data_IF_967274152442
#
_entry.id   IF_967274152442
#
_cell.length_a   1.000
_cell.length_b   1.000
_cell.length_c   1.000
_cell.angle_alpha   90.00
_cell.angle_beta   90.00
_cell.angle_gamma   90.00
#
_symmetry.space_group_name_H-M   'P 1'
#
loop_
_entity.id
_entity.type
_entity.pdbx_description
1 polymer ?
#
# COMPACT_ATOMS: atom_id res chain seq x y z
N UNK A 1 -7.19 13.63 -9.74
CA UNK A 1 -6.01 13.02 -11.32
C UNK A 1 -6.57 12.33 -12.44
N UNK A 2 -7.24 12.44 -13.51
CA UNK A 2 -7.73 11.29 -14.55
C UNK A 2 -5.95 11.15 -15.17
N UNK A 3 -5.69 10.14 -14.90
CA UNK A 3 -4.87 9.18 -16.55
C UNK A 3 -4.85 8.05 -16.12
N UNK A 4 -4.50 7.61 -17.46
CA UNK A 4 -4.06 6.61 -18.28
C UNK A 4 -3.07 6.10 -17.39
N UNK A 5 -3.00 4.66 -17.28
CA UNK A 5 -1.38 3.84 -16.66
C UNK A 5 -1.36 2.61 -17.23
N UNK A 6 -0.13 2.09 -18.05
CA UNK A 6 0.00 1.00 -18.70
C UNK A 6 1.26 0.42 -18.02
N UNK A 7 1.06 -0.26 -17.77
CA UNK A 7 2.25 -1.68 -16.45
C UNK A 7 2.47 -2.93 -17.35
N UNK A 8 3.61 -3.04 -17.62
CA UNK A 8 4.01 -4.42 -17.93
C UNK A 8 4.84 -5.30 -16.61
N UNK A 9 4.91 -6.46 -16.37
CA UNK A 9 5.74 -6.93 -15.54
C UNK A 9 6.22 -8.47 -15.81
N UNK A 10 7.28 -8.48 -15.91
CA UNK A 10 7.91 -10.04 -16.24
C UNK A 10 8.36 -10.79 -15.12
N UNK A 11 7.66 -12.22 -14.35
CA UNK A 11 8.22 -12.79 -13.29
C UNK A 11 8.85 -13.73 -13.90
N UNK A 12 9.92 -14.28 -13.24
CA UNK A 12 10.31 -15.21 -13.75
C UNK A 12 10.88 -16.33 -12.26
N UNK A 13 10.05 -17.40 -11.86
CA UNK A 13 11.00 -17.91 -10.42
C UNK A 13 10.83 -19.70 -10.70
N UNK A 14 12.00 -20.05 -9.52
CA UNK A 14 12.15 -21.51 -9.64
C UNK A 14 12.40 -21.69 -8.18
N UNK A 15 11.49 -22.83 -8.16
CA UNK A 15 11.09 -23.58 -7.20
C UNK A 15 12.15 -24.47 -7.19
N UNK A 16 13.53 -24.37 -5.94
CA UNK A 16 14.28 -25.03 -5.43
C UNK A 16 14.55 -26.21 -4.59
N UNK A 17 12.32 -26.27 -3.73
CA UNK A 17 12.49 -26.98 -2.90
C UNK A 17 10.94 -27.36 -2.95
N UNK A 18 10.22 -28.09 -2.70
CA UNK A 18 8.66 -28.22 -2.43
C UNK A 18 8.57 -26.78 -1.16
N UNK A 19 7.31 -26.04 -1.53
CA UNK A 19 6.79 -24.71 -0.77
C UNK A 19 7.94 -23.62 -0.87
N UNK A 20 9.72 -23.78 -1.56
CA UNK A 20 10.06 -22.65 -1.22
C UNK A 20 10.67 -22.07 -2.89
N UNK A 21 10.28 -20.88 -3.24
CA UNK A 21 10.22 -20.61 -4.62
C UNK A 21 11.31 -19.14 -4.33
N UNK A 22 12.66 -19.21 -5.55
CA UNK A 22 13.20 -17.72 -5.67
C UNK A 22 12.73 -17.10 -7.04
N UNK A 23 12.48 -16.07 -6.74
CA UNK A 23 12.06 -15.28 -8.34
C UNK A 23 12.75 -14.07 -8.29
N UNK A 24 12.55 -13.61 -9.70
CA UNK A 24 13.22 -11.94 -10.11
C UNK A 24 11.59 -12.00 -11.10
N UNK A 25 11.58 -10.21 -10.95
CA UNK A 25 11.05 -9.33 -11.82
C UNK A 25 11.72 -8.29 -12.00
N UNK A 26 10.84 -7.83 -13.30
CA UNK A 26 11.28 -6.90 -13.63
C UNK A 26 9.97 -6.08 -14.31
N UNK A 27 9.37 -4.85 -14.12
CA UNK A 27 8.12 -4.36 -14.75
C UNK A 27 8.62 -2.93 -14.86
N UNK A 28 7.93 -2.23 -15.77
CA UNK A 28 7.88 -0.99 -16.95
C UNK A 28 6.52 -0.56 -16.60
N UNK A 29 6.02 1.20 -16.33
CA UNK A 29 4.76 1.33 -16.38
C UNK A 29 4.98 2.78 -16.73
N UNK A 30 3.65 3.43 -17.05
CA UNK A 30 3.61 4.88 -18.03
C UNK A 30 2.48 5.43 -17.39
N UNK A 31 2.49 6.71 -16.94
CA UNK A 31 1.20 7.45 -16.69
C UNK A 31 0.69 8.56 -17.41
N UNK A 32 0.04 8.85 -18.15
CA UNK A 32 -0.62 9.67 -18.93
C UNK A 32 -1.19 10.60 -18.34
N UNK A 33 -1.16 11.51 -17.63
CA UNK A 33 -2.19 12.46 -17.44
C UNK A 33 -3.65 12.86 -18.44
N UNK A 34 -4.82 12.80 -18.27
CA UNK A 34 -5.56 13.54 -19.59
C UNK A 34 -5.55 15.18 -19.08
N UNK A 35 -5.75 15.51 -18.37
CA UNK A 35 -4.96 17.27 -18.00
C UNK A 35 -3.79 17.36 -18.17
N UNK A 36 -3.14 17.98 -18.60
CA UNK A 36 -1.95 17.92 -19.01
C UNK A 36 -1.81 19.24 -19.90
N UNK A 37 -0.99 20.61 -19.75
CA UNK A 37 -0.30 20.88 -18.38
C UNK A 37 -1.59 20.72 -17.21
N UNK A 38 -1.30 20.90 -15.84
CA UNK A 38 -2.18 21.04 -14.95
C UNK A 38 -2.53 22.24 -14.65
N UNK A 39 -3.09 22.64 -13.48
CA UNK A 39 -3.93 23.71 -13.21
C UNK A 39 -2.50 24.81 -13.00
N UNK A 40 -1.08 24.50 -12.58
CA UNK A 40 -0.37 25.15 -12.12
C UNK A 40 1.14 25.00 -13.54
N UNK A 41 0.64 24.55 -14.61
CA UNK A 41 1.07 24.55 -15.84
C UNK A 41 2.46 23.27 -15.79
N UNK A 42 2.30 22.38 -15.02
CA UNK A 42 3.14 21.34 -15.18
C UNK A 42 2.95 20.27 -15.84
N UNK A 43 3.46 19.30 -16.59
CA UNK A 43 3.55 18.18 -17.48
C UNK A 43 3.66 17.14 -16.21
N UNK A 44 2.66 16.33 -15.62
CA UNK A 44 3.20 15.65 -14.99
C UNK A 44 3.27 14.02 -15.42
N UNK A 45 3.57 13.52 -16.59
CA UNK A 45 3.41 12.46 -17.19
C UNK A 45 4.82 11.93 -16.91
N UNK A 46 4.96 10.54 -16.62
CA UNK A 46 5.93 9.92 -15.85
C UNK A 46 5.77 8.40 -16.85
N UNK A 47 7.04 8.02 -16.74
CA UNK A 47 7.59 6.26 -16.66
C UNK A 47 8.91 6.06 -15.52
N UNK A 48 8.24 4.49 -15.87
CA UNK A 48 9.45 4.23 -14.88
C UNK A 48 9.88 2.59 -15.25
N UNK A 49 10.67 2.08 -14.41
CA UNK A 49 10.84 0.77 -14.24
C UNK A 49 10.97 0.05 -12.73
N UNK A 50 11.10 -0.99 -12.77
CA UNK A 50 11.40 -1.58 -11.11
C UNK A 50 11.96 -2.80 -11.60
N UNK A 51 13.21 -3.56 -10.80
CA UNK A 51 13.77 -4.80 -10.99
C UNK A 51 14.03 -5.27 -9.36
N UNK A 52 12.84 -6.43 -9.33
CA UNK A 52 13.28 -6.86 -7.48
C UNK A 52 13.38 -8.48 -7.67
N UNK A 53 14.38 -8.62 -7.16
CA UNK A 53 14.29 -10.18 -6.61
C UNK A 53 13.43 -10.33 -5.28
N UNK A 54 13.19 -11.93 -4.78
CA UNK A 54 12.46 -12.25 -3.46
C UNK A 54 12.25 -13.86 -3.19
N UNK A 55 12.15 -14.30 -2.37
CA UNK A 55 11.55 -15.70 -2.00
C UNK A 55 9.98 -15.67 -1.58
N UNK A 56 9.95 -16.80 -1.68
CA UNK A 56 8.14 -16.94 -1.42
C UNK A 56 8.57 -18.53 -0.38
N UNK A 57 7.90 -18.30 0.28
CA UNK A 57 7.58 -19.85 1.33
C UNK A 57 6.08 -20.11 1.31
N UNK A 58 6.24 -20.93 1.12
CA UNK A 58 4.77 -21.84 1.67
C UNK A 58 4.92 -23.26 2.61
N UNK A 59 4.24 -23.51 3.69
CA UNK A 59 4.74 -24.11 4.63
C UNK A 59 3.21 -24.71 4.97
N UNK A 60 2.53 -24.84 3.94
CA UNK A 60 0.91 -26.22 3.66
C UNK A 60 0.24 -25.56 4.77
N UNK A 61 -0.50 -24.19 4.55
CA UNK A 61 -1.60 -23.60 4.63
C UNK A 61 -1.36 -23.16 6.32
N UNK A 62 -0.45 -23.49 7.17
CA UNK A 62 -0.39 -22.59 8.12
C UNK A 62 0.57 -21.67 7.98
N UNK A 63 1.32 -21.47 7.15
CA UNK A 63 2.21 -20.08 7.65
C UNK A 63 2.93 -19.96 5.75
N UNK A 64 2.54 -18.86 5.28
CA UNK A 64 3.23 -18.37 4.04
C UNK A 64 3.89 -16.85 3.78
N UNK A 65 4.85 -16.92 3.36
CA UNK A 65 5.47 -15.31 3.55
C UNK A 65 5.66 -15.60 1.69
N UNK A 66 5.97 -13.89 1.08
CA UNK A 66 6.46 -13.61 0.25
C UNK A 66 7.63 -12.40 0.62
N UNK A 67 9.02 -12.20 0.18
CA UNK A 67 9.64 -11.44 0.75
C UNK A 67 10.55 -10.91 -0.75
N UNK A 68 10.95 -9.38 -1.27
CA UNK A 68 11.20 -9.40 -1.89
C UNK A 68 11.82 -8.00 -1.26
N UNK A 69 13.34 -7.42 -2.15
CA UNK A 69 14.42 -6.37 -2.82
C UNK A 69 14.75 -6.17 -3.56
N UNK A 70 15.28 -4.47 -4.47
CA UNK A 70 15.08 -4.33 -5.36
C UNK A 70 15.53 -2.85 -5.59
N UNK A 71 15.35 -2.12 -7.00
CA UNK A 71 15.90 -0.92 -7.14
C UNK A 71 14.29 -0.74 -7.90
N UNK A 72 13.75 0.76 -7.65
CA UNK A 72 13.02 1.43 -8.67
C UNK A 72 13.71 2.38 -8.77
N UNK A 73 12.69 2.93 -10.09
CA UNK A 73 12.97 4.86 -10.61
C UNK A 73 11.73 5.29 -11.53
N UNK A 74 11.20 6.44 -11.22
CA UNK A 74 10.68 6.89 -11.61
C UNK A 74 11.04 8.27 -12.12
N UNK A 75 10.77 8.57 -13.95
CA UNK A 75 11.14 10.00 -15.07
C UNK A 75 10.09 10.48 -14.98
N UNK A 76 10.39 11.76 -14.50
CA UNK A 76 8.76 12.59 -15.25
C UNK A 76 9.22 13.52 -16.14
N UNK A 77 8.72 13.77 -17.45
CA UNK A 77 8.52 14.65 -18.42
C UNK A 77 8.89 15.92 -18.45
N UNK A 78 8.53 16.60 -17.27
CA UNK A 78 8.61 17.97 -16.74
C UNK A 78 9.88 18.07 -16.27
N UNK A 79 10.97 18.67 -16.43
CA UNK A 79 12.44 19.27 -15.81
C UNK A 79 12.17 19.48 -14.66
N UNK A 80 11.02 20.24 -14.20
CA UNK A 80 11.02 21.11 -12.81
C UNK A 80 10.75 19.75 -11.91
N UNK A 81 10.20 18.38 -12.40
CA UNK A 81 9.79 17.44 -11.35
C UNK A 81 11.39 16.76 -11.32
N UNK A 82 11.66 16.36 -9.81
CA UNK A 82 13.05 15.29 -9.96
C UNK A 82 12.60 14.09 -10.07
N UNK A 83 13.49 13.13 -10.59
CA UNK A 83 13.37 11.81 -10.48
C UNK A 83 13.29 11.01 -9.15
N UNK A 84 12.16 9.92 -8.90
CA UNK A 84 12.36 9.60 -8.04
C UNK A 84 12.39 8.12 -8.03
N UNK A 85 13.51 7.78 -7.01
CA UNK A 85 14.80 6.34 -7.16
C UNK A 85 15.13 6.17 -6.08
N UNK A 86 15.30 4.47 -5.57
CA UNK A 86 15.78 4.18 -4.59
C UNK A 86 15.67 2.80 -4.21
N UNK A 87 15.59 2.41 -2.97
CA UNK A 87 15.52 0.73 -3.26
C UNK A 87 13.88 0.51 -2.88
N UNK A 88 13.75 -0.62 -3.35
CA UNK A 88 12.30 -1.20 -3.37
C UNK A 88 12.54 -2.14 -2.69
N UNK A 89 11.03 -2.55 -1.63
CA UNK A 89 11.49 -3.97 -1.14
C UNK A 89 10.02 -4.28 -0.43
N UNK A 90 9.35 -5.11 -0.57
CA UNK A 90 8.11 -5.82 0.54
C UNK A 90 8.04 -7.12 1.17
N UNK A 91 7.66 -7.00 2.05
CA UNK A 91 6.68 -8.48 2.92
C UNK A 91 6.01 -8.44 2.65
N UNK A 92 5.08 -9.46 2.56
CA UNK A 92 3.37 -9.41 2.81
C UNK A 92 3.79 -11.64 3.76
N UNK A 93 3.30 -11.42 4.61
CA UNK A 93 3.02 -12.84 5.80
C UNK A 93 1.70 -13.56 5.77
N UNK A 94 1.47 -14.61 5.37
CA UNK A 94 -0.34 -15.33 6.34
C UNK A 94 0.55 -16.16 7.53
N UNK A 95 0.04 -15.80 8.27
CA UNK A 95 0.22 -16.90 9.21
C UNK A 95 -1.27 -17.14 10.03
N UNK A 96 -1.78 -18.66 10.05
CA UNK A 96 -2.57 -19.31 10.97
C UNK A 96 -2.74 -20.20 11.81
N UNK A 97 -2.36 -19.40 12.68
CA UNK A 97 -1.74 -20.58 14.24
C UNK A 97 -3.21 -20.94 14.43
N UNK A 98 -4.11 -20.83 14.04
CA UNK A 98 -5.63 -21.46 14.51
C UNK A 98 -6.91 -21.14 13.14
N UNK A 99 -7.45 -22.69 12.83
CA UNK A 99 -8.34 -22.57 11.94
C UNK A 99 -8.94 -20.72 12.05
N UNK A 100 -9.68 -20.28 13.05
CA UNK A 100 -10.31 -19.27 12.93
C UNK A 100 -9.24 -17.95 13.34
N UNK A 101 -8.59 -18.09 13.52
CA UNK A 101 -7.44 -17.14 13.28
C UNK A 101 -6.19 -16.57 12.02
N UNK A 102 -6.06 -15.57 11.09
CA UNK A 102 -5.00 -15.10 10.83
C UNK A 102 -4.44 -14.09 11.14
N UNK A 103 -3.38 -14.09 10.58
CA UNK A 103 -2.81 -12.95 10.99
C UNK A 103 -1.87 -12.49 9.67
N UNK A 104 -1.90 -11.26 9.29
CA UNK A 104 -1.65 -10.84 8.10
C UNK A 104 -0.26 -10.07 8.30
N UNK A 105 0.72 -10.28 8.72
CA UNK A 105 2.20 -8.40 8.55
C UNK A 105 2.70 -8.70 7.29
N UNK A 106 2.71 -7.05 6.81
CA UNK A 106 2.97 -6.47 5.52
C UNK A 106 3.85 -5.28 5.90
N UNK A 107 4.95 -5.42 4.78
CA UNK A 107 6.07 -4.06 4.81
C UNK A 107 5.90 -3.86 3.25
N UNK A 108 5.30 -2.56 2.79
CA UNK A 108 5.60 -2.35 1.38
C UNK A 108 6.48 -0.82 1.28
N UNK A 109 7.19 -0.75 0.48
CA UNK A 109 7.97 0.67 -0.61
C UNK A 109 7.59 0.63 -2.10
N UNK A 110 6.91 1.66 -2.13
CA UNK A 110 6.16 2.35 -3.49
C UNK A 110 6.31 3.58 -3.80
N UNK A 111 6.37 4.15 -4.80
CA UNK A 111 6.46 5.40 -5.25
C UNK A 111 4.52 5.58 -5.57
N UNK A 112 4.07 6.88 -4.83
CA UNK A 112 2.71 7.17 -4.81
C UNK A 112 2.44 8.43 -5.26
N UNK A 113 1.69 8.67 -5.94
CA UNK A 113 1.60 10.10 -6.11
C UNK A 113 0.59 10.66 -5.22
N UNK A 114 0.88 12.07 -5.57
CA UNK A 114 0.56 13.23 -4.61
C UNK A 114 -0.53 14.10 -5.10
N UNK A 115 -1.30 14.38 -3.99
CA UNK A 115 -2.18 15.89 -4.56
C UNK A 115 -1.69 17.14 -4.59
N UNK A 116 -0.50 16.79 -3.93
CA UNK A 116 0.20 18.26 -3.43
C UNK A 116 0.88 18.90 -5.13
N UNK A 117 0.62 20.08 -5.25
CA UNK A 117 1.02 20.92 -6.56
C UNK A 117 2.43 21.11 -6.31
N UNK A 118 3.05 21.28 -5.21
CA UNK A 118 4.58 21.51 -5.26
C UNK A 118 5.61 19.84 -4.89
N UNK A 119 5.08 19.04 -5.78
CA UNK A 119 5.86 17.83 -5.44
C UNK A 119 5.12 16.49 -6.62
N UNK A 120 6.26 16.49 -6.80
CA UNK A 120 6.51 14.75 -8.14
C UNK A 120 5.43 14.48 -7.42
N UNK A 121 5.77 13.24 -6.23
CA UNK A 121 4.70 12.50 -5.94
C UNK A 121 5.57 12.39 -4.43
N UNK A 122 5.92 11.13 -3.86
CA UNK A 122 6.22 10.67 -2.71
C UNK A 122 6.67 8.94 -2.93
N UNK A 123 7.76 8.91 -1.65
CA UNK A 123 8.00 7.66 -1.56
C UNK A 123 7.54 6.80 -0.16
N UNK A 124 6.39 6.33 -0.55
CA UNK A 124 5.92 5.32 0.74
C UNK A 124 6.32 4.51 1.11
N UNK A 125 6.63 4.13 2.46
CA UNK A 125 6.78 3.19 3.06
C UNK A 125 6.19 2.80 4.33
N UNK A 126 5.12 1.44 4.02
CA UNK A 126 4.32 1.19 5.06
C UNK A 126 4.76 -0.10 5.82
N UNK A 127 4.48 -0.50 6.79
CA UNK A 127 4.55 -1.40 7.54
C UNK A 127 3.37 -1.81 8.34
N UNK A 128 2.65 -2.86 8.73
CA UNK A 128 1.26 -3.01 9.28
C UNK A 128 1.06 -4.67 9.47
N UNK A 129 0.17 -4.87 10.14
CA UNK A 129 -0.50 -5.76 10.36
C UNK A 129 -2.25 -6.09 10.32
N UNK A 130 -2.66 -6.73 9.79
CA UNK A 130 -4.36 -7.35 9.54
C UNK A 130 -3.98 -8.59 10.37
N UNK A 131 -5.28 -8.32 11.34
CA UNK A 131 -5.46 -9.76 12.28
C UNK A 131 -6.88 -9.83 11.93
N UNK A 132 -7.54 -11.09 11.81
CA UNK A 132 -8.75 -11.58 11.49
C UNK A 132 -9.21 -13.08 12.34
N UNK A 133 -9.71 -12.65 12.87
CA UNK A 133 -10.43 -13.66 14.02
C UNK A 133 -11.99 -14.48 14.15
N UNK A 134 -12.41 -15.25 13.37
CA UNK A 134 -13.62 -15.96 13.43
C UNK A 134 -14.03 -16.10 14.71
N UNK A 135 -14.46 -15.34 15.69
CA UNK A 135 -15.00 -15.41 16.84
C UNK A 135 -15.93 -16.76 16.80
N UNK A 136 -17.35 -16.77 15.95
CA UNK A 136 -18.51 -17.86 15.39
C UNK A 136 -18.45 -17.91 14.43
N UNK A 137 -18.95 -18.76 13.74
CA UNK A 137 -19.37 -19.23 12.22
C UNK A 137 -20.24 -17.52 11.40
N UNK A 138 -20.62 -17.26 12.57
CA UNK A 138 -21.11 -15.71 12.01
C UNK A 138 -20.90 -14.33 12.68
N UNK A 139 -19.70 -14.58 13.46
CA UNK A 139 -19.10 -13.19 14.26
C UNK A 139 -17.63 -13.17 13.39
N UNK A 140 -17.07 -12.03 12.88
CA UNK A 140 -15.69 -11.88 12.58
C UNK A 140 -15.33 -10.56 12.97
N UNK A 141 -14.10 -10.62 13.67
CA UNK A 141 -13.75 -9.56 14.54
C UNK A 141 -12.19 -9.29 13.46
N UNK A 142 -11.98 -8.25 12.99
CA UNK A 142 -10.95 -7.37 12.52
C UNK A 142 -10.39 -6.49 12.74
N UNK A 143 -9.14 -6.85 13.32
CA UNK A 143 -8.45 -5.48 13.16
C UNK A 143 -7.00 -5.41 12.71
N UNK A 144 -6.63 -4.00 12.45
CA UNK A 144 -5.75 -3.59 10.96
C UNK A 144 -5.08 -2.81 12.10
N UNK A 145 -3.65 -2.54 11.98
CA UNK A 145 -2.79 -1.66 12.14
C UNK A 145 -1.46 -1.17 10.92
N UNK A 146 -1.34 0.23 11.09
CA UNK A 146 -0.42 0.70 10.17
C UNK A 146 0.77 1.79 10.09
N UNK A 147 1.86 1.55 10.22
CA UNK A 147 2.35 2.97 10.66
C UNK A 147 2.93 3.00 8.63
N UNK A 148 2.70 4.77 8.24
CA UNK A 148 3.37 4.85 7.23
C UNK A 148 4.57 6.08 7.16
N UNK A 149 5.12 5.88 6.12
CA UNK A 149 5.97 7.27 6.12
C UNK A 149 6.17 7.85 4.50
N UNK A 150 5.84 8.88 4.19
CA UNK A 150 5.86 9.52 3.34
C UNK A 150 6.56 10.52 2.61
N UNK A 151 7.47 10.15 2.04
CA UNK A 151 8.48 11.12 1.44
C UNK A 151 8.75 12.03 0.77
N UNK A 152 8.25 13.18 0.27
CA UNK A 152 7.76 13.86 -0.76
C UNK A 152 9.07 14.69 -1.52
N UNK A 153 8.77 14.27 -2.78
CA UNK A 153 9.69 14.95 -3.93
C UNK A 153 9.31 16.11 -4.01
N UNK A 154 10.15 17.07 -3.63
CA UNK A 154 9.32 18.14 -3.65
C UNK A 154 9.91 19.24 -4.98
N UNK A 155 9.51 19.84 -5.58
CA UNK A 155 9.36 21.25 -7.27
C UNK A 155 10.20 22.25 -6.32
N UNK A 156 11.11 22.70 -7.66
CA UNK A 156 11.53 24.51 -6.99
C UNK A 156 12.37 24.59 -5.71
N UNK A 157 12.97 23.76 -5.25
CA UNK A 157 13.39 24.56 -4.08
C UNK A 157 12.52 24.51 -3.21
N UNK A 158 11.12 23.73 -2.96
CA UNK A 158 10.18 24.34 -1.88
C UNK A 158 11.05 22.93 -0.96
N UNK A 159 10.24 23.51 0.87
CA UNK A 159 10.80 23.13 1.95
C UNK A 159 10.54 21.62 1.76
N UNK A 160 11.46 20.56 2.38
CA UNK A 160 11.64 19.13 2.44
C UNK A 160 10.07 18.56 3.00
N UNK A 161 9.39 18.24 2.71
CA UNK A 161 8.11 17.22 3.41
C UNK A 161 8.41 15.95 3.76
N UNK A 162 8.50 15.47 5.04
CA UNK A 162 7.88 14.11 5.51
C UNK A 162 6.56 14.05 6.56
N UNK A 163 5.72 13.16 5.78
CA UNK A 163 4.28 12.64 6.95
C UNK A 163 4.61 11.74 7.56
N UNK A 164 4.35 11.00 8.86
CA UNK A 164 3.78 9.77 9.23
C UNK A 164 2.71 10.15 9.81
N UNK A 165 2.36 8.36 8.92
CA UNK A 165 0.46 8.07 9.73
C UNK A 165 0.69 6.98 10.30
N UNK A 166 0.12 7.03 11.21
CA UNK A 166 -0.25 5.67 12.45
C UNK A 166 -1.75 5.59 12.11
N UNK A 167 -2.13 4.57 11.54
CA UNK A 167 -3.16 4.16 11.41
C UNK A 167 -3.65 2.75 12.08
N UNK A 168 -5.15 3.42 12.78
CA UNK A 168 -5.46 1.71 14.08
C UNK A 168 -7.18 1.56 13.56
N UNK A 169 -7.56 0.54 13.17
CA UNK A 169 -8.70 0.00 12.82
C UNK A 169 -9.13 -1.27 13.16
N UNK A 170 -10.87 -1.30 14.20
CA UNK A 170 -11.36 -2.10 14.37
C UNK A 170 -12.76 -2.22 13.92
N UNK A 171 -12.82 -3.75 13.65
CA UNK A 171 -14.55 -3.90 13.31
C UNK A 171 -14.96 -4.99 13.47
N UNK A 172 -16.18 -5.00 13.62
CA UNK A 172 -16.38 -6.48 13.99
C UNK A 172 -18.17 -6.72 13.02
N UNK A 173 -17.96 -7.82 11.87
CA UNK A 173 -18.84 -8.22 11.00
C UNK A 173 -19.89 -8.98 11.49
N UNK A 174 -21.12 -9.42 11.00
CA UNK A 174 -22.21 -10.06 12.22
C UNK A 174 -22.81 -10.21 10.68
N UNK A 175 -23.11 -11.81 10.47
CA UNK A 175 -23.77 -12.37 9.81
C UNK A 175 -25.25 -12.83 10.37
N UNK A 176 -26.23 -11.65 10.31
CA UNK A 176 -27.78 -11.88 11.02
C UNK A 176 -28.62 -13.43 10.36
N UNK A 177 -28.67 -13.41 8.95
CA UNK A 177 -28.85 -14.91 8.15
C UNK A 177 -28.00 -14.82 7.34
N UNK A 178 -27.97 -15.82 6.18
CA UNK A 178 -27.56 -16.81 5.57
C UNK A 178 -27.12 -14.91 4.37
N UNK A 179 -28.33 -14.32 4.43
CA UNK A 179 -28.35 -13.48 3.23
C UNK A 179 -28.33 -11.63 3.95
N UNK A 180 -27.98 -11.45 4.92
CA UNK A 180 -28.03 -10.29 5.64
C UNK A 180 -27.10 -10.06 6.53
N UNK A 181 -26.30 -8.95 6.31
CA UNK A 181 -25.00 -8.89 7.23
C UNK A 181 -24.78 -7.54 7.97
N UNK A 182 -24.70 -6.87 8.83
CA UNK A 182 -23.95 -5.69 9.41
C UNK A 182 -22.38 -5.82 9.97
N UNK A 183 -22.25 -4.68 9.64
CA UNK A 183 -20.73 -4.82 10.63
C UNK A 183 -20.55 -3.13 11.12
N UNK A 184 -19.69 -2.88 12.44
CA UNK A 184 -19.57 -1.91 12.58
C UNK A 184 -17.83 -1.93 13.03
N UNK A 185 -17.26 -0.33 12.49
CA UNK A 185 -15.96 -0.37 12.27
C UNK A 185 -15.68 1.08 13.12
N UNK A 186 -14.27 0.96 13.88
CA UNK A 186 -13.63 2.65 14.10
C UNK A 186 -12.21 2.54 13.60
N UNK A 187 -12.38 3.58 13.33
CA UNK A 187 -10.90 3.87 12.48
C UNK A 187 -10.47 4.97 13.15
N UNK A 188 -9.07 5.21 13.73
CA UNK A 188 -8.54 6.07 13.99
C UNK A 188 -7.06 6.24 13.13
N UNK A 189 -7.21 7.47 12.96
CA UNK A 189 -5.80 8.30 11.60
C UNK A 189 -5.19 9.35 12.79
N UNK A 190 -3.65 8.86 13.25
CA UNK A 190 -2.51 10.54 13.40
C UNK A 190 -2.32 10.44 12.01
N UNK A 191 -1.81 11.85 12.05
CA UNK A 191 -0.73 12.36 10.81
C UNK A 191 0.03 13.10 11.86
N UNK A 192 1.50 12.88 11.43
CA UNK A 192 2.49 13.60 11.85
C UNK A 192 3.35 14.23 10.46
N UNK A 193 3.15 15.50 10.50
CA UNK A 193 4.42 16.37 9.41
C UNK A 193 5.37 16.99 10.10
N UNK A 194 6.55 17.24 9.44
CA UNK A 194 7.68 17.99 9.47
C UNK A 194 6.90 19.91 9.47
N UNK A 195 6.07 19.88 8.35
CA UNK A 195 5.48 21.58 8.26
C UNK A 195 4.44 21.86 9.11
N UNK A 196 4.48 23.25 9.49
CA UNK A 196 3.49 23.58 10.30
C UNK A 196 2.11 23.45 10.08
N UNK A 197 0.86 23.22 10.89
CA UNK A 197 -0.21 22.94 10.72
C UNK A 197 -0.34 21.73 9.73
N UNK A 198 0.44 20.90 9.21
CA UNK A 198 -0.07 19.70 8.84
C UNK A 198 -0.81 18.69 9.65
N UNK A 199 -0.32 18.48 10.50
CA UNK A 199 -0.82 17.58 11.76
C UNK A 199 -2.26 17.62 12.02
N UNK A 200 -2.67 16.32 11.95
CA UNK A 200 -4.22 16.13 12.55
C UNK A 200 -4.83 14.74 12.90
N UNK A 201 -5.58 14.97 13.42
CA UNK A 201 -6.37 13.38 14.05
C UNK A 201 -7.79 13.44 13.91
N UNK A 202 -8.26 11.97 13.35
CA UNK A 202 -9.14 11.48 12.49
C UNK A 202 -9.83 10.25 13.09
N UNK A 203 -11.14 10.69 13.50
CA UNK A 203 -11.74 9.34 13.79
C UNK A 203 -12.98 9.03 12.86
N UNK A 204 -12.93 8.03 12.46
CA UNK A 204 -14.05 7.46 11.72
C UNK A 204 -15.07 6.40 12.16
N UNK A 205 -16.31 6.46 12.56
CA UNK A 205 -17.20 5.54 12.38
C UNK A 205 -17.96 4.96 11.71
N UNK A 206 -18.12 3.88 11.09
CA UNK A 206 -18.91 3.39 10.10
C UNK A 206 -19.70 2.32 10.84
N UNK A 207 -20.87 2.22 10.20
CA UNK A 207 -22.03 1.50 10.61
C UNK A 207 -22.33 0.72 8.68
N UNK A 208 -21.91 -0.61 8.57
CA UNK A 208 -22.75 -1.15 7.43
C UNK A 208 -23.91 -2.04 7.24
N UNK A 209 -24.53 -1.94 6.48
CA UNK A 209 -25.87 -2.88 6.37
C UNK A 209 -26.24 -3.42 4.94
N UNK A 210 -25.69 -4.87 5.07
CA UNK A 210 -26.18 -5.46 3.50
C UNK A 210 -26.63 -6.82 3.28
N UNK A 211 -26.93 -7.16 2.29
CA UNK A 211 -27.24 -8.19 1.74
C UNK A 211 -26.93 -9.29 0.25
N UNK A 212 -26.66 -10.66 0.59
CA UNK A 212 -26.27 -10.99 -0.69
C UNK A 212 -27.09 -12.12 -1.24
N UNK A 213 -27.36 -12.83 -2.56
CA UNK A 213 -28.24 -12.96 -2.89
C UNK A 213 -27.48 -14.61 -3.62
#
# INVERSE_FOLDING_TARGET
RDRNEWREALRLGYDFSPGYTVWARGSLNQRNYIYTPDSQGFVRNNYGYDIVGGVAVDLGGITSFEAFAGYLTQYYYDPAFPTVQGPMFGLVGYWNPLKELMVKPYVRRAVEDTSLTTAAGYLSTTAGLDVEYQARPNIKVIAHGDYAWANFYMINNNPWQQDQYLTLRAAVNYDLTRNLYTGLSYQWVNKISNLQNANYNQNIVMLRLGSRF
#
